data_IF_530810976284
#
_entry.id   IF_530810976284
#
_cell.length_a   1.000
_cell.length_b   1.000
_cell.length_c   1.000
_cell.angle_alpha   90.00
_cell.angle_beta   90.00
_cell.angle_gamma   90.00
#
_symmetry.space_group_name_H-M   'P 1'
#
loop_
_entity.id
_entity.type
_entity.pdbx_description
1 polymer ?
#
# COMPACT_ATOMS: atom_id res chain seq x y z
N UNK A 1 6.70 13.86 -7.59
CA UNK A 1 7.91 14.33 -7.03
C UNK A 1 8.67 13.37 -7.12
N UNK A 2 10.22 13.45 -6.95
CA UNK A 2 11.08 12.35 -7.05
C UNK A 2 11.16 11.51 -6.12
N UNK A 3 11.42 9.96 -6.90
CA UNK A 3 11.32 8.86 -5.65
C UNK A 3 12.57 8.72 -4.92
N UNK A 4 12.79 8.47 -3.87
CA UNK A 4 14.12 8.26 -3.35
C UNK A 4 14.57 6.86 -3.93
N UNK A 5 15.90 7.18 -4.25
CA UNK A 5 16.63 5.89 -4.36
C UNK A 5 17.06 5.24 -3.28
N UNK A 6 17.46 3.62 -3.70
CA UNK A 6 18.03 3.20 -2.26
C UNK A 6 17.15 2.64 -1.04
N UNK A 7 15.68 3.11 -1.40
CA UNK A 7 14.21 2.86 -0.45
C UNK A 7 14.50 1.12 0.20
N UNK A 8 14.15 0.78 1.58
CA UNK A 8 14.15 -0.21 1.81
C UNK A 8 12.82 -0.68 2.02
N UNK A 9 11.90 -2.00 2.28
CA UNK A 9 10.97 -2.02 1.89
C UNK A 9 10.84 -2.95 3.67
N UNK A 10 9.55 -1.97 4.32
CA UNK A 10 9.01 -3.56 5.63
C UNK A 10 8.16 -3.02 5.23
N UNK A 11 7.70 -4.46 5.68
CA UNK A 11 6.03 -4.83 5.56
C UNK A 11 5.33 -5.60 6.95
N UNK A 12 4.40 -4.34 7.32
CA UNK A 12 3.53 -5.40 8.28
C UNK A 12 2.88 -6.14 8.60
N UNK A 13 2.86 -6.95 9.87
CA UNK A 13 1.93 -8.31 9.93
C UNK A 13 0.42 -8.06 9.76
N UNK A 14 0.27 -6.41 9.71
CA UNK A 14 -1.07 -5.99 9.35
C UNK A 14 -1.22 -5.72 7.81
N UNK A 15 -0.83 -5.55 7.09
CA UNK A 15 -0.51 -5.51 5.70
C UNK A 15 -0.49 -7.12 4.91
N UNK A 16 0.51 -7.75 5.64
CA UNK A 16 0.47 -9.16 5.26
C UNK A 16 -0.73 -10.35 5.57
N UNK A 17 -1.76 -9.63 6.44
CA UNK A 17 -2.85 -10.23 6.42
C UNK A 17 -4.20 -9.78 5.53
N UNK A 18 -3.80 -8.55 5.35
CA UNK A 18 -5.08 -7.96 4.65
C UNK A 18 -4.82 -8.74 3.36
N UNK A 19 -3.47 -8.38 2.68
CA UNK A 19 -2.59 -9.15 1.30
C UNK A 19 -3.82 -10.71 1.27
N UNK A 20 -3.48 -11.59 2.45
CA UNK A 20 -3.76 -12.52 2.47
C UNK A 20 -5.16 -12.77 1.91
N UNK A 21 -6.03 -12.17 3.11
CA UNK A 21 -7.90 -11.99 2.96
C UNK A 21 -8.84 -11.70 1.25
N UNK A 22 -7.72 -10.44 0.49
CA UNK A 22 -8.37 -9.78 -0.18
C UNK A 22 -7.34 -10.12 -1.97
N UNK A 23 -6.17 -10.60 -1.59
CA UNK A 23 -5.26 -10.89 -3.00
C UNK A 23 -5.05 -12.23 -2.98
N UNK A 24 -4.04 -12.74 -1.79
CA UNK A 24 -3.40 -13.99 -1.65
C UNK A 24 -4.39 -15.36 -2.15
N UNK A 25 -5.82 -15.41 -1.91
CA UNK A 25 -5.97 -16.47 -2.79
C UNK A 25 -6.28 -16.31 -4.05
N UNK A 26 -5.60 -15.67 -4.77
CA UNK A 26 -5.39 -15.65 -6.22
C UNK A 26 -4.36 -15.90 -6.55
N UNK A 27 -2.99 -15.81 -5.89
CA UNK A 27 -1.54 -15.70 -6.33
C UNK A 27 -0.45 -16.69 -5.40
N UNK A 28 -1.54 -17.82 -4.94
CA UNK A 28 -0.44 -19.34 -4.30
C UNK A 28 0.71 -18.29 -3.97
N UNK A 29 0.71 -17.72 -3.15
CA UNK A 29 1.97 -17.10 -2.57
C UNK A 29 2.67 -18.06 -1.03
N UNK A 30 3.60 -18.52 -1.21
CA UNK A 30 4.68 -19.12 -0.31
C UNK A 30 4.83 -18.45 0.63
N UNK A 31 5.07 -17.37 0.51
CA UNK A 31 5.55 -16.37 1.94
C UNK A 31 4.93 -15.05 1.35
N UNK A 32 4.23 -14.37 2.67
CA UNK A 32 3.27 -12.94 2.06
C UNK A 32 4.41 -11.56 1.88
N UNK A 33 5.21 -12.06 3.29
CA UNK A 33 5.78 -10.36 3.18
C UNK A 33 6.97 -10.16 2.27
N UNK A 34 7.78 -11.24 1.75
CA UNK A 34 8.88 -10.86 0.75
C UNK A 34 8.04 -10.63 -0.84
N UNK A 35 6.59 -11.12 -1.20
CA UNK A 35 6.38 -11.20 -1.82
C UNK A 35 5.95 -9.63 -2.51
N UNK A 36 4.77 -9.30 -0.90
CA UNK A 36 4.80 -8.10 -1.04
C UNK A 36 5.47 -6.57 -0.81
N UNK A 37 6.96 -7.20 -0.39
CA UNK A 37 8.27 -6.34 -0.45
C UNK A 37 8.96 -6.12 -1.80
N UNK A 38 9.32 -6.94 -3.00
CA UNK A 38 9.02 -7.12 -4.09
C UNK A 38 8.19 -6.67 -4.69
N UNK A 39 7.39 -6.74 -4.93
CA UNK A 39 6.19 -5.71 -5.76
C UNK A 39 6.66 -4.57 -5.52
N UNK A 40 6.22 -4.20 -4.10
CA UNK A 40 6.14 -2.44 -3.51
C UNK A 40 7.55 -1.82 -4.27
N UNK A 41 9.03 -2.78 -3.98
CA UNK A 41 9.99 -2.45 -4.50
C UNK A 41 9.94 -2.30 -6.00
N UNK A 42 9.65 -3.10 -6.91
CA UNK A 42 9.42 -2.97 -8.02
C UNK A 42 8.85 -1.56 -8.48
N UNK A 43 7.79 -1.10 -7.88
CA UNK A 43 6.58 -0.14 -7.80
C UNK A 43 7.42 0.85 -8.29
N UNK A 44 8.09 1.17 -6.75
CA UNK A 44 8.80 1.86 -6.52
C UNK A 44 9.96 2.67 -6.69
N UNK A 45 10.74 1.94 -7.82
CA UNK A 45 11.35 1.92 -8.93
C UNK A 45 10.92 2.34 -10.48
N UNK A 46 9.77 1.58 -10.68
CA UNK A 46 8.97 2.38 -11.52
C UNK A 46 8.62 3.85 -11.40
N UNK A 47 8.55 4.53 -10.33
CA UNK A 47 7.75 5.76 -10.10
C UNK A 47 6.37 5.76 -10.12
N UNK A 48 5.81 4.67 -9.84
CA UNK A 48 4.11 4.16 -9.52
C UNK A 48 3.53 4.56 -8.02
N UNK A 49 3.79 6.03 -7.69
CA UNK A 49 3.91 6.68 -6.27
C UNK A 49 2.84 7.89 -6.40
N UNK A 50 1.75 7.73 -5.07
CA UNK A 50 1.09 9.07 -5.06
C UNK A 50 1.13 9.50 -3.78
N UNK A 51 1.56 10.72 -3.38
CA UNK A 51 1.25 11.31 -1.99
C UNK A 51 -0.18 11.38 -1.27
N UNK A 52 -0.80 11.31 -0.55
CA UNK A 52 -2.30 11.50 -0.33
C UNK A 52 -2.27 11.09 1.48
N UNK A 53 -2.82 12.01 2.09
CA UNK A 53 -3.06 12.15 3.68
C UNK A 53 -2.02 12.15 4.42
N UNK A 54 -0.86 12.46 4.35
CA UNK A 54 0.84 11.67 4.78
C UNK A 54 0.71 10.52 4.65
N UNK A 55 0.21 9.93 3.78
CA UNK A 55 1.14 8.30 3.18
C UNK A 55 1.34 8.41 1.82
N UNK A 56 2.07 7.21 1.27
CA UNK A 56 2.17 6.83 0.20
C UNK A 56 1.88 6.10 -0.42
N UNK A 57 0.82 6.15 -1.26
CA UNK A 57 -0.03 4.83 -2.03
C UNK A 57 1.12 4.33 -3.45
N UNK A 58 1.49 3.22 -3.27
CA UNK A 58 2.07 2.77 -4.04
C UNK A 58 1.74 1.91 -5.28
N UNK A 59 1.18 1.75 -6.64
CA UNK A 59 0.56 1.16 -7.22
C UNK A 59 1.58 -0.10 -7.80
N UNK A 60 0.71 -1.14 -7.94
CA UNK A 60 1.13 -2.51 -8.59
C UNK A 60 0.20 -3.33 -9.27
N UNK A 61 0.20 -3.43 -10.70
CA UNK A 61 -0.98 -3.82 -11.38
C UNK A 61 -2.42 -3.02 -10.49
N UNK A 62 -3.37 -3.91 -10.37
CA UNK A 62 -4.66 -3.58 -9.66
C UNK A 62 -4.70 -3.39 -7.81
N UNK A 63 -3.77 -3.30 -7.89
CA UNK A 63 -3.64 -3.41 -6.11
C UNK A 63 -2.52 -2.23 -5.81
N UNK A 64 -2.93 -1.84 -4.40
CA UNK A 64 -2.41 -0.20 -4.48
C UNK A 64 -2.04 -0.98 -2.44
N UNK A 65 -0.86 -0.14 -2.43
CA UNK A 65 0.25 -0.16 -0.76
C UNK A 65 0.01 0.79 -0.78
N UNK A 66 -0.45 1.09 0.47
CA UNK A 66 -1.00 2.35 1.30
C UNK A 66 0.61 2.38 2.56
N UNK A 67 2.06 3.05 2.48
CA UNK A 67 3.12 2.62 2.72
C UNK A 67 3.15 4.34 3.97
N UNK A 68 3.78 3.90 4.54
CA UNK A 68 4.58 5.48 5.37
C UNK A 68 6.25 5.29 4.96
N UNK A 69 6.72 6.26 4.67
CA UNK A 69 8.45 6.76 3.94
C UNK A 69 8.78 7.39 5.68
N UNK A 70 9.41 6.52 6.21
CA UNK A 70 10.97 7.16 7.30
C UNK A 70 11.74 7.60 6.18
N UNK A 71 11.56 8.91 6.31
CA UNK A 71 12.36 9.78 5.06
C UNK A 71 14.27 9.72 6.11
N UNK A 72 14.09 9.70 7.29
CA UNK A 72 15.46 9.21 8.16
C UNK A 72 16.39 8.19 7.92
N UNK A 73 15.50 7.21 7.80
CA UNK A 73 16.44 5.73 7.66
C UNK A 73 16.04 5.48 5.69
N UNK A 74 15.10 5.99 5.32
CA UNK A 74 14.78 5.46 3.74
C UNK A 74 14.02 4.19 4.03
N UNK A 75 13.14 4.13 4.71
CA UNK A 75 12.50 3.25 4.82
C UNK A 75 11.00 3.19 4.32
N UNK A 76 10.78 2.19 3.33
CA UNK A 76 9.63 2.31 3.24
C UNK A 76 8.06 1.20 4.00
N UNK A 77 7.88 1.80 4.87
CA UNK A 77 6.68 0.73 6.06
C UNK A 77 5.51 0.59 5.06
N UNK A 78 5.25 -0.65 4.95
CA UNK A 78 4.08 -1.21 3.81
C UNK A 78 2.88 -1.36 5.32
N UNK A 79 1.86 -0.32 5.66
CA UNK A 79 0.97 -0.38 6.58
C UNK A 79 -0.22 -0.89 6.22
N UNK A 80 -0.64 -0.88 4.80
CA UNK A 80 -1.89 -1.68 4.07
C UNK A 80 -2.03 -2.14 2.57
N UNK A 81 -3.24 -1.98 2.56
CA UNK A 81 -3.31 -3.24 1.01
C UNK A 81 -4.56 -3.30 0.61
N UNK A 82 -5.38 -2.69 -0.60
CA UNK A 82 -6.43 -2.72 -1.09
C UNK A 82 -6.04 -3.38 -2.75
N UNK A 83 -6.99 -3.40 -3.47
CA UNK A 83 -7.00 -4.04 -5.09
C UNK A 83 -8.13 -2.59 -5.66
N UNK A 84 -7.63 -2.12 -6.70
CA UNK A 84 -8.61 -0.95 -7.62
C UNK A 84 -9.44 -1.78 -8.05
N UNK A 85 -10.73 -2.10 -8.05
CA UNK A 85 -11.87 -2.61 -8.57
C UNK A 85 -13.42 -2.12 -7.87
N UNK A 86 -14.37 -2.64 -8.15
CA UNK A 86 -15.44 -1.38 -7.68
C UNK A 86 -15.57 -1.38 -6.39
N UNK A 87 -15.91 -0.10 -5.98
CA UNK A 87 -15.93 0.03 -4.70
C UNK A 87 -17.03 -0.61 -3.99
N UNK A 88 -16.62 -0.47 -2.08
CA UNK A 88 -17.64 -0.54 -1.44
C UNK A 88 -17.84 1.12 -1.76
N UNK A 89 -18.67 1.67 -1.99
CA UNK A 89 -19.29 2.92 -1.85
C UNK A 89 -19.35 2.96 -0.81
N UNK A 90 -18.68 3.95 0.13
CA UNK A 90 -19.10 4.02 1.63
C UNK A 90 -20.17 5.69 0.95
N UNK A 91 -21.75 5.09 1.83
CA UNK A 91 -22.54 5.95 1.82
C UNK A 91 -22.40 7.53 2.02
N UNK A 92 -23.04 8.51 1.67
CA UNK A 92 -22.12 9.81 2.04
C UNK A 92 -22.70 10.20 3.56
N UNK A 93 -23.29 9.80 3.60
CA UNK A 93 -24.09 10.01 5.09
C UNK A 93 -23.27 9.59 6.33
N UNK A 94 -22.16 9.01 5.95
CA UNK A 94 -21.09 7.82 6.94
C UNK A 94 -19.74 9.02 6.51
N UNK A 95 -19.71 9.63 5.26
CA UNK A 95 -18.32 10.31 5.23
C UNK A 95 -18.40 11.76 5.79
N UNK A 96 -20.00 12.32 6.24
CA UNK A 96 -19.84 13.99 6.21
C UNK A 96 -19.99 14.22 7.87
N UNK A 97 -19.81 13.39 8.46
CA UNK A 97 -19.71 12.70 10.23
C UNK A 97 -18.24 13.42 10.52
N UNK A 98 -17.73 12.47 9.32
CA UNK A 98 -16.01 13.07 9.61
C UNK A 98 -15.65 14.37 8.96
N UNK A 99 -16.06 15.25 8.31
CA UNK A 99 -15.61 16.53 7.82
C UNK A 99 -15.99 17.48 9.38
N UNK A 100 -17.12 17.20 10.58
CA UNK A 100 -17.57 18.07 11.20
C UNK A 100 -16.53 18.06 12.40
N UNK A 101 -15.75 17.13 12.30
CA UNK A 101 -14.61 16.57 13.44
C UNK A 101 -13.19 17.44 13.29
#
# INVERSE_FOLDING_TARGET
MPVPEGVTVAVTDHAAERFRQRVGSRTGALDVKPEVAGLVATAWAAGHVTEAGGTIEVRARRIVYVCRLDRRSRELLVISVWEEGEDQQVPRRFTDALRDL
#
